data_IF_767144716256
#
_entry.id   IF_767144716256
#
_cell.length_a   1.000
_cell.length_b   1.000
_cell.length_c   1.000
_cell.angle_alpha   90.00
_cell.angle_beta   90.00
_cell.angle_gamma   90.00
#
_symmetry.space_group_name_H-M   'P 1'
#
loop_
_entity.id
_entity.type
_entity.pdbx_description
1 polymer ?
#
# COMPACT_ATOMS: atom_id res chain seq x y z
N UNK A 1 -8.33 -14.34 -25.68
CA UNK A 1 -9.16 -14.83 -24.32
C UNK A 1 -7.91 -14.99 -23.43
N UNK A 2 -7.54 -13.28 -22.79
CA UNK A 2 -6.49 -13.79 -21.64
C UNK A 2 -6.98 -14.58 -20.31
N UNK A 3 -6.52 -15.55 -19.82
CA UNK A 3 -6.80 -16.47 -19.01
C UNK A 3 -5.99 -15.50 -17.50
N UNK A 4 -7.52 -14.75 -17.05
CA UNK A 4 -6.34 -14.66 -15.59
C UNK A 4 -6.71 -15.37 -14.71
N UNK A 5 -5.17 -15.30 -14.74
CA UNK A 5 -4.90 -16.26 -13.51
C UNK A 5 -5.28 -15.48 -12.60
N UNK A 6 -6.39 -15.67 -11.61
CA UNK A 6 -6.27 -14.93 -10.11
C UNK A 6 -5.60 -16.23 -9.25
N UNK A 7 -4.38 -15.34 -9.48
CA UNK A 7 -3.05 -16.07 -8.54
C UNK A 7 -3.86 -15.57 -7.48
N UNK A 8 -4.14 -16.37 -6.45
CA UNK A 8 -4.54 -16.40 -4.86
C UNK A 8 -3.56 -15.63 -4.78
N UNK A 9 -3.78 -13.96 -4.32
CA UNK A 9 -3.07 -12.97 -4.10
C UNK A 9 -2.21 -13.45 -3.09
N UNK A 10 -0.95 -13.37 -3.13
CA UNK A 10 0.04 -13.88 -2.75
C UNK A 10 0.59 -12.64 -0.85
N UNK A 11 -0.91 -12.51 -0.24
CA UNK A 11 -1.51 -11.67 0.83
C UNK A 11 0.07 -11.09 1.92
N UNK A 12 1.17 -12.34 2.18
CA UNK A 12 2.16 -12.40 2.99
C UNK A 12 3.16 -11.15 1.96
N UNK A 13 3.29 -11.33 0.76
CA UNK A 13 4.33 -10.18 -0.10
C UNK A 13 3.59 -8.81 -0.49
N UNK A 14 1.85 -8.74 0.23
CA UNK A 14 1.60 -7.90 0.07
C UNK A 14 1.33 -6.61 1.29
N UNK A 15 2.70 -6.51 1.91
CA UNK A 15 2.70 -5.51 3.24
C UNK A 15 2.88 -4.10 2.87
N UNK A 16 2.08 -2.73 3.09
CA UNK A 16 2.21 -1.70 2.93
C UNK A 16 3.59 -1.07 3.68
N UNK A 17 4.63 -0.22 2.57
CA UNK A 17 5.57 0.26 3.32
C UNK A 17 5.56 1.57 3.28
N UNK A 18 5.62 2.38 4.74
CA UNK A 18 5.84 3.87 4.77
C UNK A 18 7.65 4.24 4.75
N UNK A 19 7.29 5.28 3.75
CA UNK A 19 8.56 5.43 3.55
C UNK A 19 8.81 7.57 3.91
N UNK A 20 9.90 7.66 4.53
CA UNK A 20 10.09 9.46 4.13
C UNK A 20 10.52 9.90 3.10
N UNK A 21 9.95 10.73 2.19
CA UNK A 21 10.45 11.16 0.98
C UNK A 21 11.57 12.58 0.92
N UNK A 22 10.78 13.12 1.90
CA UNK A 22 11.76 14.41 2.12
C UNK A 22 11.54 14.86 3.57
N UNK A 23 12.54 16.03 4.14
CA UNK A 23 12.25 16.25 5.70
C UNK A 23 10.57 17.04 5.70
N UNK A 24 10.17 16.46 6.44
CA UNK A 24 8.63 16.19 6.80
C UNK A 24 7.30 15.67 5.65
N UNK A 25 7.99 15.17 5.32
CA UNK A 25 7.47 14.71 3.91
C UNK A 25 7.22 12.87 3.84
N UNK A 26 6.16 12.39 4.53
CA UNK A 26 6.20 10.76 4.39
C UNK A 26 5.16 10.49 2.97
N UNK A 27 5.30 9.05 2.53
CA UNK A 27 4.69 8.57 1.64
C UNK A 27 4.29 6.93 1.89
N UNK A 28 3.35 6.01 1.75
CA UNK A 28 2.95 4.67 1.88
C UNK A 28 2.90 3.82 0.25
N UNK A 29 3.14 3.14 0.62
CA UNK A 29 3.15 1.83 -0.91
C UNK A 29 2.96 0.84 -0.42
N UNK A 30 2.59 -0.10 -1.55
CA UNK A 30 2.40 -1.54 -1.23
C UNK A 30 2.03 -2.20 -2.67
N UNK A 31 2.86 -3.46 -2.86
CA UNK A 31 2.92 -3.65 -4.16
C UNK A 31 1.67 -4.58 -4.78
N UNK A 32 0.90 -4.43 -3.86
CA UNK A 32 -0.40 -5.62 -4.01
C UNK A 32 -1.19 -5.71 -5.36
N UNK A 33 -1.01 -4.15 -6.37
CA UNK A 33 -1.69 -4.04 -7.52
C UNK A 33 -3.17 -3.50 -7.74
N UNK A 34 -3.44 -3.96 -6.01
CA UNK A 34 -5.10 -3.40 -5.74
C UNK A 34 -5.57 -2.05 -5.70
N UNK A 35 -6.62 -2.00 -6.11
CA UNK A 35 -7.06 -0.38 -6.19
C UNK A 35 -6.94 0.72 -5.11
N UNK A 36 -6.70 -0.03 -3.70
CA UNK A 36 -6.01 0.48 -2.83
C UNK A 36 -4.27 0.62 -2.47
N UNK A 37 -3.67 0.29 -3.14
CA UNK A 37 -2.09 0.34 -3.85
C UNK A 37 -2.44 1.95 -4.81
N UNK A 38 -2.51 2.99 -3.79
CA UNK A 38 -2.11 4.48 -3.91
C UNK A 38 -0.59 4.48 -3.53
N UNK A 39 0.49 4.22 -4.35
CA UNK A 39 1.87 4.94 -4.27
C UNK A 39 1.35 6.44 -4.91
N UNK A 40 0.39 7.36 -4.67
CA UNK A 40 0.20 8.50 -4.59
C UNK A 40 1.16 9.41 -4.32
N UNK A 41 2.35 10.49 -5.11
CA UNK A 41 2.99 11.62 -4.91
C UNK A 41 2.25 12.26 -4.15
N UNK A 42 1.49 11.86 -3.08
CA UNK A 42 0.55 13.13 -2.25
C UNK A 42 1.49 13.40 -1.02
N UNK A 43 2.10 14.33 -0.92
CA UNK A 43 3.26 14.93 0.28
C UNK A 43 2.00 14.52 1.72
N UNK A 44 2.17 13.39 2.79
CA UNK A 44 1.41 13.05 3.91
C UNK A 44 2.71 13.90 5.18
N UNK A 45 2.16 14.12 6.02
CA UNK A 45 2.43 13.71 7.43
C UNK A 45 2.39 12.25 7.94
N UNK A 46 3.81 11.91 8.96
CA UNK A 46 3.97 10.58 9.57
C UNK A 46 2.77 9.79 9.59
N UNK A 47 1.70 10.36 9.98
CA UNK A 47 0.55 9.81 10.64
C UNK A 47 -0.48 9.23 9.54
N UNK A 48 -0.46 10.13 8.95
CA UNK A 48 -0.98 9.88 8.04
C UNK A 48 -0.82 8.83 6.96
N UNK A 49 0.38 8.86 6.49
CA UNK A 49 0.90 7.71 6.15
C UNK A 49 0.89 6.65 6.84
N UNK A 50 1.44 6.34 7.89
CA UNK A 50 1.04 5.53 8.92
C UNK A 50 -0.40 4.64 8.94
N UNK A 51 -1.61 5.86 9.12
CA UNK A 51 -2.72 4.91 8.93
C UNK A 51 -3.07 4.60 8.01
N UNK A 52 -2.83 5.28 6.90
CA UNK A 52 -3.13 4.44 5.23
C UNK A 52 -2.47 3.25 4.92
N UNK A 53 -1.16 3.43 5.48
CA UNK A 53 -0.82 1.78 5.47
C UNK A 53 -1.12 0.82 6.30
N UNK A 54 -1.56 1.41 7.60
CA UNK A 54 -2.39 0.33 8.87
C UNK A 54 -3.63 -0.52 7.92
N UNK A 55 -4.33 0.97 7.41
CA UNK A 55 -6.08 0.36 7.10
C UNK A 55 -5.90 -0.18 5.58
N UNK A 56 -4.82 -0.75 5.22
CA UNK A 56 -4.84 -1.47 3.70
C UNK A 56 -4.01 -2.62 4.17
N UNK A 57 -3.17 -2.69 5.33
CA UNK A 57 -3.33 -3.86 5.72
C UNK A 57 -4.16 -4.32 6.55
N UNK A 58 -4.71 -4.25 7.25
CA UNK A 58 -6.06 -4.76 7.82
C UNK A 58 -7.11 -4.94 6.66
N UNK A 59 -7.28 -5.00 5.49
CA UNK A 59 -8.07 -4.75 4.24
C UNK A 59 -7.38 -6.32 3.69
N UNK A 60 -6.13 -6.64 3.66
CA UNK A 60 -5.47 -7.75 3.09
C UNK A 60 -5.29 -8.61 4.34
N UNK A 61 -5.51 -8.87 5.63
CA UNK A 61 -5.76 -9.29 6.42
C UNK A 61 -7.17 -10.16 7.01
N UNK A 62 -8.43 -9.41 6.34
CA UNK A 62 -9.52 -10.10 5.82
C UNK A 62 -9.81 -10.97 4.95
#
# INVERSE_FOLDING_TARGET
>A
MRTHHITRGDTAHHHPHVLRVNTGTWRWQCDCGGASCRSSVVQLSWREAVIGALNHATCLAA
#
